data_IF_783493894035
#
_entry.id   IF_783493894035
#
_cell.length_a   1.000
_cell.length_b   1.000
_cell.length_c   1.000
_cell.angle_alpha   90.00
_cell.angle_beta   90.00
_cell.angle_gamma   90.00
#
_symmetry.space_group_name_H-M   'P 1'
#
loop_
_entity.id
_entity.type
_entity.pdbx_description
1 polymer ?
#
# COMPACT_ATOMS: atom_id res chain seq x y z
N UNK A 1 12.41 2.53 -4.01
CA UNK A 1 11.91 2.22 -3.03
C UNK A 1 12.06 1.04 -2.51
N UNK A 2 12.41 0.99 -1.19
CA UNK A 2 12.05 -0.68 -0.91
C UNK A 2 10.83 -0.45 -0.19
N UNK A 3 9.93 -2.48 -0.26
CA UNK A 3 8.89 -2.11 0.38
C UNK A 3 8.95 -3.38 1.54
N UNK A 4 8.43 -2.52 2.89
CA UNK A 4 8.11 -3.42 4.04
C UNK A 4 6.78 -3.96 4.56
N UNK A 5 6.64 -5.09 4.57
CA UNK A 5 5.29 -5.74 4.98
C UNK A 5 4.32 -5.73 3.69
N UNK A 6 4.56 -6.07 2.60
CA UNK A 6 4.02 -5.97 1.59
C UNK A 6 3.32 -7.21 1.10
N UNK A 7 3.55 -8.45 1.21
CA UNK A 7 2.69 -9.78 1.34
C UNK A 7 1.79 -9.51 2.30
N UNK A 8 1.98 -9.13 3.79
CA UNK A 8 0.60 -8.74 4.22
C UNK A 8 -0.12 -7.81 4.48
N UNK A 9 0.14 -7.03 3.29
CA UNK A 9 -0.48 -6.07 2.36
C UNK A 9 -1.54 -6.70 1.66
N UNK A 10 -1.09 -7.73 0.67
CA UNK A 10 -1.32 -8.31 -0.18
C UNK A 10 -2.48 -9.47 0.17
N UNK A 11 -2.91 -10.24 1.52
CA UNK A 11 -3.30 -11.04 2.28
C UNK A 11 -4.46 -10.21 2.79
N UNK A 12 -3.97 -8.96 3.24
CA UNK A 12 -4.96 -8.03 3.86
C UNK A 12 -6.15 -7.66 2.84
N UNK A 13 -5.37 -7.21 1.63
CA UNK A 13 -6.23 -6.73 0.32
C UNK A 13 -6.94 -7.85 -0.24
N UNK A 14 -6.48 -9.05 -0.35
CA UNK A 14 -7.34 -10.17 -1.31
C UNK A 14 -8.38 -10.75 -0.09
N UNK A 15 -8.22 -10.59 1.15
CA UNK A 15 -9.07 -11.28 2.20
C UNK A 15 -10.15 -10.04 2.50
N UNK A 16 -10.00 -8.86 1.92
CA UNK A 16 -11.29 -7.91 1.71
C UNK A 16 -11.96 -8.20 0.34
N UNK A 17 -11.37 -8.30 -0.39
CA UNK A 17 -11.48 -8.00 -2.14
C UNK A 17 -11.22 -9.06 -2.96
N UNK A 18 -11.74 -10.25 -2.34
CA UNK A 18 -11.46 -11.71 -3.09
C UNK A 18 -11.88 -11.34 -4.26
N UNK A 19 -12.56 -10.98 -5.19
CA UNK A 19 -12.85 -10.68 -6.04
C UNK A 19 -11.78 -9.87 -7.22
N UNK A 20 -10.71 -8.94 -6.40
CA UNK A 20 -10.10 -8.42 -7.38
C UNK A 20 -8.85 -9.03 -8.09
N UNK A 21 -8.88 -8.67 -9.25
CA UNK A 21 -7.23 -9.54 -9.84
C UNK A 21 -6.60 -8.59 -9.75
N UNK A 22 -5.83 -8.08 -8.64
CA UNK A 22 -4.81 -7.67 -8.53
C UNK A 22 -3.90 -8.51 -8.02
N UNK A 23 -2.68 -8.88 -8.43
CA UNK A 23 -1.14 -9.55 -8.26
C UNK A 23 -0.41 -8.47 -7.01
N UNK A 24 0.24 -9.47 -6.37
CA UNK A 24 1.04 -8.60 -4.82
C UNK A 24 1.87 -7.94 -5.93
N UNK A 25 2.22 -7.82 -7.00
CA UNK A 25 3.59 -7.06 -7.73
C UNK A 25 2.63 -5.83 -8.43
N UNK A 26 1.46 -6.07 -8.64
CA UNK A 26 0.53 -4.65 -9.55
C UNK A 26 0.35 -3.81 -8.20
N UNK A 27 -0.12 -4.22 -7.20
CA UNK A 27 -0.23 -3.53 -5.70
C UNK A 27 0.92 -2.87 -5.26
N UNK A 28 1.96 -3.75 -5.34
CA UNK A 28 3.28 -3.34 -5.16
C UNK A 28 3.71 -1.98 -6.04
N UNK A 29 4.05 -2.30 -7.35
CA UNK A 29 3.62 -1.02 -8.37
C UNK A 29 2.81 0.50 -8.04
N UNK A 30 1.58 -0.18 -7.80
CA UNK A 30 0.93 1.14 -7.62
C UNK A 30 1.09 2.26 -6.26
N UNK A 31 1.31 1.45 -5.05
CA UNK A 31 1.44 1.78 -3.76
C UNK A 31 2.73 3.00 -4.25
N UNK A 32 3.95 1.97 -4.72
CA UNK A 32 5.14 2.80 -5.36
C UNK A 32 5.10 4.18 -6.48
N UNK A 33 4.47 4.01 -7.12
CA UNK A 33 4.03 4.62 -7.83
C UNK A 33 3.43 6.16 -7.67
N UNK A 34 1.94 6.09 -6.72
CA UNK A 34 1.60 7.15 -5.72
C UNK A 34 2.45 7.90 -4.98
N UNK A 35 2.80 6.93 -4.11
CA UNK A 35 4.00 7.98 -2.79
C UNK A 35 5.17 8.78 -4.12
N UNK A 36 5.52 8.08 -4.93
CA UNK A 36 5.95 8.80 -6.27
C UNK A 36 5.77 10.04 -6.87
N UNK A 37 4.13 9.85 -6.68
CA UNK A 37 3.63 11.07 -7.60
C UNK A 37 3.32 12.20 -6.62
N UNK A 38 2.93 11.77 -5.36
CA UNK A 38 2.53 12.80 -4.98
C UNK A 38 3.88 12.90 -4.04
N UNK A 39 5.13 12.98 -4.30
CA UNK A 39 6.97 13.25 -3.62
C UNK A 39 6.60 13.41 -2.31
N UNK A 40 5.85 12.15 -1.90
CA UNK A 40 6.35 11.87 0.08
C UNK A 40 7.27 11.01 0.43
N UNK A 41 8.15 12.05 0.84
CA UNK A 41 9.59 11.56 0.85
C UNK A 41 9.51 11.40 2.81
N UNK A 42 8.89 11.37 3.65
CA UNK A 42 8.43 10.96 4.60
C UNK A 42 7.20 11.30 5.49
N UNK A 43 6.78 10.61 6.17
CA UNK A 43 5.07 10.69 6.90
C UNK A 43 4.25 9.88 6.29
N UNK A 44 3.09 9.81 6.12
CA UNK A 44 1.57 8.95 6.24
C UNK A 44 1.72 8.94 4.98
N UNK A 45 1.70 8.01 4.16
CA UNK A 45 0.63 8.00 2.91
C UNK A 45 -0.65 6.85 2.97
N UNK A 46 -1.60 7.57 2.41
CA UNK A 46 -3.03 6.66 2.57
C UNK A 46 -3.65 6.25 1.39
N UNK A 47 -3.83 4.63 0.97
CA UNK A 47 -4.30 4.21 -0.06
C UNK A 47 -5.47 4.22 0.31
N UNK A 48 -6.91 4.76 -0.34
CA UNK A 48 -7.94 4.06 -0.28
C UNK A 48 -8.55 3.66 -1.14
N UNK A 49 -9.15 2.63 -1.40
CA UNK A 49 -9.76 1.27 -2.36
C UNK A 49 -11.06 1.13 -1.57
N UNK A 50 -12.61 1.41 -2.59
CA UNK A 50 -13.45 1.31 -1.86
C UNK A 50 -13.66 2.14 -0.73
N UNK A 51 -14.35 1.37 0.34
CA UNK A 51 -14.64 1.57 1.63
C UNK A 51 -13.36 1.94 2.72
N UNK A 52 -12.10 1.26 2.12
CA UNK A 52 -11.06 0.53 3.03
C UNK A 52 -9.56 1.71 3.03
N UNK A 53 -9.13 2.25 3.71
CA UNK A 53 -7.68 2.61 3.77
C UNK A 53 -6.82 2.18 4.28
N UNK A 54 -5.61 1.88 3.45
CA UNK A 54 -4.52 1.05 3.66
C UNK A 54 -3.25 2.39 4.02
N UNK A 55 -2.80 1.67 5.40
CA UNK A 55 -1.89 3.05 5.55
C UNK A 55 -0.14 2.47 5.52
N UNK A 56 0.48 3.05 5.29
CA UNK A 56 1.56 3.41 5.04
C UNK A 56 2.68 4.19 5.79
N UNK A 57 3.68 4.30 6.20
CA UNK A 57 4.75 4.88 6.67
C UNK A 57 5.78 5.11 5.73
N UNK A 58 6.28 6.31 5.10
CA UNK A 58 7.36 6.48 3.97
C UNK A 58 8.41 6.99 4.82
N UNK A 59 9.67 6.21 4.40
CA UNK A 59 11.00 7.26 4.89
C UNK A 59 11.94 7.13 4.38
N UNK A 60 12.09 8.17 3.90
CA UNK A 60 13.07 8.32 2.00
C UNK A 60 13.36 7.71 1.43
N UNK A 61 13.78 6.56 1.30
CA UNK A 61 13.44 4.96 0.31
C UNK A 61 12.83 3.98 0.53
N UNK A 62 12.18 4.08 1.67
CA UNK A 62 11.18 2.45 2.00
C UNK A 62 9.66 3.19 2.29
N UNK A 63 8.77 2.37 1.93
CA UNK A 63 7.26 1.80 2.35
C UNK A 63 6.99 0.88 2.87
N UNK A 64 6.39 1.18 3.88
CA UNK A 64 6.26 0.45 5.14
C UNK A 64 4.52 0.12 5.16
N UNK A 65 4.11 -1.32 4.73
CA UNK A 65 3.07 -1.42 4.90
C UNK A 65 2.52 -1.78 6.71
N UNK A 66 1.52 -0.94 7.48
CA UNK A 66 1.46 -1.20 8.40
C UNK A 66 0.03 -1.35 8.98
N UNK A 67 -1.21 -1.46 7.96
CA UNK A 67 -2.38 -1.80 8.48
C UNK A 67 -3.92 -1.15 7.55
N UNK A 68 -4.68 -1.54 7.79
CA UNK A 68 -5.87 -1.23 7.03
C UNK A 68 -6.86 -0.36 8.32
N UNK A 69 -8.34 0.18 7.97
CA UNK A 69 -8.92 1.03 8.74
C UNK A 69 -10.24 0.70 7.77
N UNK A 70 -11.41 0.18 8.49
CA UNK A 70 -12.75 0.24 7.51
C UNK A 70 -13.36 1.06 8.18
#
# INVERSE_FOLDING_TARGET
MKTINFEKLYTDFTSIFDLCRYTNESLEEEIIRRVKEDNITEGMFLFRFRLVIFKFEVANNSVEYIGYEK
#
